data_IF_175433870816
#
_entry.id   IF_175433870816
#
_cell.length_a   1.000
_cell.length_b   1.000
_cell.length_c   1.000
_cell.angle_alpha   90.00
_cell.angle_beta   90.00
_cell.angle_gamma   90.00
#
_symmetry.space_group_name_H-M   'P 1'
#
loop_
_entity.id
_entity.type
_entity.pdbx_description
1 polymer ?
#
# COMPACT_ATOMS: atom_id res chain seq x y z
N UNK A 1 -7.23 27.67 34.14
CA UNK A 1 -5.92 27.63 33.42
C UNK A 1 -4.59 26.72 33.97
N UNK A 2 -4.26 25.85 32.76
CA UNK A 2 -2.97 24.88 33.41
C UNK A 2 -1.88 26.04 33.23
N UNK A 3 -1.04 25.48 34.55
CA UNK A 3 0.10 26.26 34.84
C UNK A 3 1.17 25.81 33.77
N UNK A 4 2.04 26.99 33.85
CA UNK A 4 3.76 26.29 33.18
C UNK A 4 4.71 25.38 33.39
N UNK A 5 4.48 25.49 34.74
CA UNK A 5 5.17 24.00 35.56
C UNK A 5 4.21 22.70 34.99
N UNK A 6 3.04 22.93 34.89
CA UNK A 6 1.80 21.68 34.56
C UNK A 6 2.27 21.05 33.39
N UNK A 7 2.52 22.18 32.40
CA UNK A 7 3.13 22.28 30.57
C UNK A 7 4.15 21.08 30.46
N UNK A 8 4.89 21.84 31.60
CA UNK A 8 6.68 21.01 31.52
C UNK A 8 6.70 19.81 32.10
N UNK A 9 6.14 19.74 33.14
CA UNK A 9 5.72 18.39 33.76
C UNK A 9 4.97 17.03 32.43
N UNK A 10 4.59 17.51 32.30
CA UNK A 10 3.87 16.74 30.79
C UNK A 10 4.27 16.66 29.69
N UNK A 11 5.45 17.22 29.28
CA UNK A 11 6.12 17.34 28.51
C UNK A 11 7.52 16.24 28.86
N UNK A 12 8.39 16.07 30.13
CA UNK A 12 8.73 15.30 31.00
C UNK A 12 8.24 14.06 30.89
N UNK A 13 6.88 13.88 30.98
CA UNK A 13 6.37 12.52 31.12
C UNK A 13 6.65 11.63 29.57
N UNK A 14 6.78 12.18 28.67
CA UNK A 14 6.64 12.05 26.92
C UNK A 14 7.68 10.50 26.81
N UNK A 15 7.42 9.93 26.70
CA UNK A 15 8.57 8.78 26.48
C UNK A 15 9.89 8.97 25.93
N UNK A 16 10.92 8.03 26.75
CA UNK A 16 12.07 8.75 26.46
C UNK A 16 12.90 8.90 25.06
N UNK A 17 12.03 8.00 24.27
CA UNK A 17 12.43 8.27 22.58
C UNK A 17 12.39 9.31 22.02
N UNK A 18 10.60 9.54 22.31
CA UNK A 18 10.07 10.89 21.52
C UNK A 18 10.58 12.23 22.02
N UNK A 19 11.41 12.29 23.88
CA UNK A 19 12.07 13.67 23.93
C UNK A 19 13.74 13.67 23.46
N UNK A 20 13.96 12.63 23.38
CA UNK A 20 15.50 12.37 22.34
C UNK A 20 15.46 12.78 21.11
N UNK A 21 13.96 12.90 20.28
CA UNK A 21 13.70 12.78 18.91
C UNK A 21 13.52 14.40 18.79
N UNK A 22 12.85 14.87 19.81
CA UNK A 22 12.55 16.30 19.72
C UNK A 22 13.71 17.02 20.30
N UNK A 23 14.54 16.63 20.78
CA UNK A 23 15.94 17.25 21.32
C UNK A 23 16.55 17.27 20.34
N UNK A 24 16.47 16.18 19.22
CA UNK A 24 17.79 16.30 18.24
C UNK A 24 16.86 17.17 16.86
N UNK A 25 15.58 16.52 16.71
CA UNK A 25 14.66 17.65 15.66
C UNK A 25 13.35 18.40 16.16
N UNK A 26 13.69 19.45 16.77
CA UNK A 26 12.68 20.22 17.45
C UNK A 26 12.12 21.15 16.03
N UNK A 27 10.66 20.85 16.12
CA UNK A 27 10.00 21.21 14.89
C UNK A 27 9.76 22.75 15.38
N UNK A 28 9.38 23.92 14.62
CA UNK A 28 9.31 25.20 14.44
C UNK A 28 8.33 25.31 15.17
N UNK A 29 7.29 24.67 15.42
CA UNK A 29 6.07 24.71 16.03
C UNK A 29 6.36 25.42 17.78
N UNK A 30 7.64 24.86 18.11
CA UNK A 30 7.64 25.09 19.75
C UNK A 30 8.74 26.10 19.91
N UNK A 31 9.85 26.03 18.63
CA UNK A 31 10.83 27.05 18.84
C UNK A 31 10.32 28.74 19.05
N UNK A 32 11.20 29.49 19.52
CA UNK A 32 10.96 31.00 19.33
C UNK A 32 11.56 31.28 17.68
N UNK A 33 10.78 32.42 17.49
CA UNK A 33 11.05 32.93 16.21
C UNK A 33 12.89 32.65 16.30
N UNK A 34 13.72 32.86 15.20
CA UNK A 34 14.84 32.87 14.30
C UNK A 34 15.81 31.86 15.19
N UNK A 35 15.45 30.61 15.97
CA UNK A 35 16.49 29.78 16.65
C UNK A 35 17.14 28.95 15.67
N UNK A 36 18.43 29.25 15.43
CA UNK A 36 19.35 28.34 14.70
C UNK A 36 18.80 26.97 14.65
N UNK A 37 18.58 26.08 13.65
CA UNK A 37 18.73 24.72 13.55
C UNK A 37 19.82 23.86 14.38
N UNK A 38 19.58 22.37 14.47
CA UNK A 38 20.24 21.96 15.29
C UNK A 38 21.27 21.13 14.13
N UNK A 39 22.25 20.45 14.79
CA UNK A 39 23.47 20.09 13.93
C UNK A 39 22.69 18.82 13.62
N UNK A 40 22.13 17.79 14.17
CA UNK A 40 21.55 16.71 13.16
C UNK A 40 20.47 17.55 12.01
N UNK A 41 19.30 18.55 12.13
CA UNK A 41 19.25 19.23 11.39
C UNK A 41 19.80 20.06 10.02
N UNK A 42 20.78 20.75 9.99
CA UNK A 42 21.46 20.82 9.55
C UNK A 42 21.67 19.72 8.41
N UNK A 43 22.72 18.70 9.08
CA UNK A 43 23.01 17.16 8.50
C UNK A 43 22.01 16.40 7.70
N UNK A 44 20.83 16.35 8.15
CA UNK A 44 18.84 16.08 8.07
C UNK A 44 18.36 16.61 7.87
N UNK A 45 17.94 17.61 7.15
CA UNK A 45 16.61 18.52 7.55
C UNK A 45 15.39 17.45 7.85
N UNK A 46 15.08 15.99 6.91
CA UNK A 46 14.13 15.44 7.36
C UNK A 46 14.91 13.76 7.59
N UNK A 47 14.46 13.90 9.06
CA UNK A 47 15.18 12.17 9.68
C UNK A 47 14.71 10.83 8.98
N UNK A 48 13.41 11.49 8.36
CA UNK A 48 12.57 9.90 8.20
C UNK A 48 12.76 9.92 6.78
N UNK A 49 13.35 10.61 5.38
CA UNK A 49 13.58 10.99 3.94
C UNK A 49 14.63 10.50 3.89
N UNK A 50 15.05 9.55 2.97
CA UNK A 50 16.26 9.55 1.59
C UNK A 50 16.70 10.82 2.01
N UNK A 51 17.67 10.62 1.74
CA UNK A 51 18.76 11.96 2.01
C UNK A 51 19.80 11.83 0.45
N UNK A 52 20.02 12.74 -0.44
CA UNK A 52 20.79 12.42 -1.34
C UNK A 52 21.94 13.29 -1.24
N UNK A 53 23.12 12.74 -0.60
CA UNK A 53 24.45 13.64 -0.35
C UNK A 53 24.65 14.28 -1.58
N UNK A 54 25.20 16.34 -1.18
CA UNK A 54 25.35 16.82 -2.63
C UNK A 54 26.35 16.20 -3.30
N UNK A 55 28.02 16.18 -2.20
CA UNK A 55 29.21 16.19 -3.62
C UNK A 55 29.26 14.47 -4.02
N UNK A 56 28.64 13.35 -3.20
CA UNK A 56 28.82 11.82 -3.66
C UNK A 56 27.72 11.42 -4.58
N UNK A 57 26.29 11.94 -4.49
CA UNK A 57 25.01 12.06 -5.24
C UNK A 57 24.40 10.40 -5.01
N UNK A 58 25.35 10.14 -3.65
CA UNK A 58 24.52 8.88 -3.40
C UNK A 58 23.52 9.03 -2.35
N UNK A 59 22.14 7.90 -2.61
CA UNK A 59 21.47 8.04 -1.69
C UNK A 59 21.94 7.43 -0.49
N UNK A 60 21.31 8.06 0.90
CA UNK A 60 21.51 7.64 1.97
C UNK A 60 20.14 7.39 2.73
N UNK A 61 20.00 6.19 3.44
CA UNK A 61 18.91 5.40 4.25
C UNK A 61 18.50 6.61 5.27
N UNK A 62 16.80 7.04 5.10
CA UNK A 62 17.09 8.00 6.44
C UNK A 62 17.41 7.70 7.76
N UNK A 63 17.51 8.12 8.80
CA UNK A 63 18.25 8.68 10.04
C UNK A 63 17.60 7.50 10.76
N UNK A 64 15.89 7.17 10.80
CA UNK A 64 15.12 6.86 11.25
C UNK A 64 14.25 6.00 10.09
N UNK A 65 14.79 4.27 10.35
CA UNK A 65 14.19 3.25 9.35
C UNK A 65 12.38 3.33 9.77
N UNK A 66 11.89 2.60 8.73
CA UNK A 66 10.35 2.22 8.41
C UNK A 66 9.52 2.11 9.72
N UNK A 67 9.83 1.43 10.03
CA UNK A 67 9.79 0.53 11.47
C UNK A 67 10.02 1.75 13.05
N UNK A 68 11.46 2.40 12.78
CA UNK A 68 11.24 3.31 13.80
C UNK A 68 10.07 4.45 13.53
N UNK A 69 10.25 4.93 12.76
CA UNK A 69 9.18 5.85 12.44
C UNK A 69 7.90 5.24 12.89
N UNK A 70 7.38 4.16 12.65
CA UNK A 70 5.61 3.82 12.78
C UNK A 70 5.93 4.00 14.63
N UNK A 71 6.66 3.29 15.04
CA UNK A 71 7.17 2.97 16.84
C UNK A 71 7.02 4.88 17.07
N UNK A 72 7.99 6.05 16.49
CA UNK A 72 7.79 7.05 17.17
C UNK A 72 6.13 7.70 17.12
N UNK A 73 5.84 7.37 15.51
CA UNK A 73 4.40 7.93 15.15
C UNK A 73 3.19 7.22 16.46
N UNK A 74 3.33 5.76 16.15
CA UNK A 74 2.61 5.05 17.74
C UNK A 74 2.53 5.99 18.39
N UNK A 75 3.58 5.75 19.84
CA UNK A 75 4.19 6.65 20.52
C UNK A 75 3.70 7.98 20.60
N UNK A 76 3.85 8.89 19.68
CA UNK A 76 3.09 10.48 19.65
C UNK A 76 1.82 10.55 19.25
N UNK A 77 1.46 9.84 18.98
CA UNK A 77 -0.49 9.75 18.29
C UNK A 77 -1.06 8.87 20.81
N UNK A 78 -0.46 8.18 20.60
CA UNK A 78 -0.70 7.62 22.21
C UNK A 78 -0.49 9.07 23.04
N UNK A 79 0.18 10.07 22.78
CA UNK A 79 0.66 11.21 23.62
C UNK A 79 0.44 12.29 22.78
N UNK A 80 -1.14 12.48 21.73
CA UNK A 80 -1.20 13.49 21.55
C UNK A 80 0.21 14.46 20.56
N UNK A 81 1.04 14.09 20.10
CA UNK A 81 2.39 15.24 19.56
C UNK A 81 2.53 14.50 18.65
N UNK A 82 2.02 13.87 17.65
CA UNK A 82 1.74 12.99 16.46
C UNK A 82 1.86 14.45 15.26
N UNK A 83 1.06 15.97 15.75
CA UNK A 83 1.09 16.98 14.58
C UNK A 83 3.06 17.44 14.60
N UNK A 84 3.83 17.42 15.78
CA UNK A 84 4.95 17.34 16.20
C UNK A 84 6.09 17.53 15.29
N UNK A 85 5.57 15.78 14.68
CA UNK A 85 6.92 14.76 13.89
C UNK A 85 6.74 15.57 12.59
N UNK A 86 8.18 15.19 11.86
CA UNK A 86 8.12 15.33 10.51
C UNK A 86 7.07 14.53 9.86
N UNK A 87 6.74 15.11 8.34
CA UNK A 87 5.75 14.18 7.80
C UNK A 87 6.50 12.80 6.84
N UNK A 88 5.59 11.93 7.31
CA UNK A 88 6.06 10.67 6.96
C UNK A 88 4.42 9.46 6.69
N UNK A 89 5.14 8.62 5.76
CA UNK A 89 4.25 7.66 5.06
C UNK A 89 3.68 6.74 6.25
N UNK A 90 4.57 6.66 7.27
CA UNK A 90 3.44 5.82 8.76
C UNK A 90 2.65 6.61 9.48
N UNK A 91 2.30 8.30 9.25
CA UNK A 91 1.40 8.85 9.70
C UNK A 91 0.58 8.67 9.59
N UNK A 92 -0.85 8.92 9.99
CA UNK A 92 -2.48 8.90 10.25
C UNK A 92 -3.26 9.51 9.11
N UNK A 93 -2.95 11.16 9.47
CA UNK A 93 -3.52 11.98 8.50
C UNK A 93 -2.77 11.93 6.98
N UNK A 94 -1.14 11.30 6.71
CA UNK A 94 -0.82 10.79 5.18
C UNK A 94 -1.75 9.63 5.06
N UNK A 95 -1.72 8.27 5.65
CA UNK A 95 -2.17 7.18 5.48
C UNK A 95 -3.59 7.34 5.01
N UNK A 96 -4.18 8.36 5.72
CA UNK A 96 -5.99 8.34 5.62
C UNK A 96 -5.82 9.65 4.26
N UNK A 97 -5.47 10.09 4.47
CA UNK A 97 -5.57 11.57 2.76
C UNK A 97 -5.09 10.54 2.03
N UNK A 98 -4.04 9.68 1.74
CA UNK A 98 -3.73 9.04 0.89
C UNK A 98 -4.52 7.56 0.17
N UNK A 99 -5.12 7.49 1.41
CA UNK A 99 -6.58 6.14 1.16
C UNK A 99 -7.58 6.83 0.24
N UNK A 100 -7.90 8.20 0.76
CA UNK A 100 -9.65 9.15 0.42
C UNK A 100 -9.30 9.12 -1.56
N UNK A 101 -7.68 9.92 -1.86
CA UNK A 101 -7.70 10.44 -2.84
C UNK A 101 -7.55 9.39 -3.75
N UNK A 102 -6.75 7.87 -3.11
CA UNK A 102 -6.52 6.99 -4.15
C UNK A 102 -7.05 5.84 -4.42
N UNK A 103 -8.15 5.52 -3.30
CA UNK A 103 -8.67 4.48 -2.88
C UNK A 103 -8.02 3.32 -3.21
N UNK A 104 -8.89 2.17 -3.40
CA UNK A 104 -8.31 0.86 -3.31
C UNK A 104 -7.41 0.47 -4.58
N UNK A 105 -6.50 0.31 -4.91
CA UNK A 105 -5.68 0.15 -6.32
C UNK A 105 -4.55 -0.93 -6.30
N UNK A 106 -5.06 -2.37 -6.06
CA UNK A 106 -4.95 -3.58 -6.06
C UNK A 106 -5.28 -4.33 -7.13
N UNK A 107 -4.58 -5.22 -8.07
CA UNK A 107 -5.13 -5.49 -9.36
C UNK A 107 -6.11 -6.04 -9.50
N UNK A 108 -7.46 -5.86 -10.30
CA UNK A 108 -8.25 -7.25 -10.35
C UNK A 108 -9.65 -6.15 -9.48
N UNK A 109 -9.32 -5.82 -8.19
CA UNK A 109 -10.57 -5.14 -7.77
C UNK A 109 -10.71 -3.45 -7.17
N UNK A 110 -9.01 -3.52 -7.28
CA UNK A 110 -9.10 -1.74 -7.19
C UNK A 110 -9.76 -0.83 -8.14
N UNK A 111 -9.83 0.65 -7.66
CA UNK A 111 -10.74 1.52 -8.21
C UNK A 111 -10.74 1.13 -10.01
N UNK A 112 -10.97 1.39 -10.98
CA UNK A 112 -10.77 1.28 -12.11
C UNK A 112 -10.27 -0.12 -13.23
N UNK A 113 -9.94 -1.12 -12.41
CA UNK A 113 -9.64 -2.38 -12.55
C UNK A 113 -10.49 -3.62 -12.93
N UNK A 114 -9.76 -4.55 -13.63
CA UNK A 114 -11.57 -5.91 -13.83
C UNK A 114 -10.78 -6.67 -13.21
N UNK A 115 -11.41 -7.92 -12.64
CA UNK A 115 -11.00 -9.20 -12.33
C UNK A 115 -11.13 -9.95 -13.71
N UNK A 116 -9.66 -11.00 -13.89
CA UNK A 116 -9.95 -11.69 -15.22
C UNK A 116 -10.40 -12.83 -14.76
N UNK A 117 -11.11 -13.10 -13.72
CA UNK A 117 -11.97 -14.38 -14.06
C UNK A 117 -11.21 -15.83 -14.06
N UNK A 118 -11.56 -16.70 -13.64
CA UNK A 118 -10.93 -18.20 -13.39
C UNK A 118 -11.41 -18.93 -14.97
N UNK A 119 -10.16 -19.70 -15.65
CA UNK A 119 -10.19 -20.07 -16.66
C UNK A 119 -11.48 -21.33 -17.11
N UNK A 120 -12.44 -21.29 -16.20
CA UNK A 120 -13.40 -22.25 -16.53
C UNK A 120 -14.56 -21.28 -16.88
N UNK A 121 -14.56 -19.71 -16.04
CA UNK A 121 -15.62 -19.30 -16.07
C UNK A 121 -15.04 -18.62 -17.74
N UNK A 122 -13.64 -18.10 -17.98
CA UNK A 122 -14.03 -17.57 -18.98
C UNK A 122 -14.03 -18.40 -20.26
N UNK A 123 -13.93 -19.72 -20.33
CA UNK A 123 -14.37 -20.43 -21.14
C UNK A 123 -15.82 -21.13 -21.03
N UNK A 124 -16.06 -20.60 -20.10
CA UNK A 124 -17.64 -21.72 -19.68
C UNK A 124 -18.80 -21.47 -20.91
N UNK A 125 -18.78 -19.85 -21.30
CA UNK A 125 -19.78 -19.84 -22.48
C UNK A 125 -19.58 -20.56 -24.28
N UNK A 126 -18.04 -20.58 -23.96
CA UNK A 126 -17.69 -21.30 -25.51
C UNK A 126 -17.83 -22.65 -25.39
N UNK A 127 -17.79 -23.54 -24.26
CA UNK A 127 -17.94 -24.61 -23.93
C UNK A 127 -18.89 -25.17 -23.95
N UNK A 128 -20.01 -24.59 -23.38
CA UNK A 128 -21.79 -24.80 -23.32
C UNK A 128 -21.77 -24.36 -24.82
N UNK A 129 -21.64 -23.75 -26.06
CA UNK A 129 -22.00 -23.44 -27.06
C UNK A 129 -21.59 -24.82 -28.19
N UNK A 130 -20.05 -25.22 -27.69
CA UNK A 130 -19.64 -26.19 -28.48
C UNK A 130 -20.33 -27.69 -27.88
N UNK A 131 -21.09 -27.70 -27.09
CA UNK A 131 -21.59 -29.07 -26.23
C UNK A 131 -23.51 -29.17 -27.04
N UNK A 132 -23.88 -27.70 -27.09
CA UNK A 132 -25.45 -27.15 -27.63
C UNK A 132 -25.22 -27.66 -29.28
N UNK A 133 -23.90 -26.96 -29.94
CA UNK A 133 -23.58 -27.87 -31.12
C UNK A 133 -24.18 -29.21 -31.75
N UNK A 134 -22.65 -29.83 -30.91
CA UNK A 134 -22.74 -31.76 -31.07
C UNK A 134 -24.22 -32.19 -30.69
N UNK A 135 -25.07 -31.69 -30.03
CA UNK A 135 -26.28 -32.39 -29.63
C UNK A 135 -27.24 -32.16 -30.75
N UNK A 136 -27.24 -30.73 -31.51
CA UNK A 136 -27.64 -30.24 -32.62
C UNK A 136 -27.29 -31.31 -33.77
N UNK A 137 -26.33 -31.66 -33.88
CA UNK A 137 -25.88 -32.25 -35.19
C UNK A 137 -26.18 -33.84 -34.87
N UNK A 138 -26.08 -34.18 -33.25
CA UNK A 138 -26.50 -35.45 -33.34
C UNK A 138 -27.21 -36.41 -34.06
N UNK A 139 -28.42 -36.12 -33.97
CA UNK A 139 -29.02 -37.24 -35.03
C UNK A 139 -29.13 -37.04 -36.57
N UNK A 140 -28.27 -36.21 -36.91
CA UNK A 140 -27.88 -36.32 -38.24
C UNK A 140 -26.70 -37.11 -38.24
N UNK A 141 -26.03 -37.38 -37.24
CA UNK A 141 -24.72 -37.93 -37.04
C UNK A 141 -25.40 -39.51 -37.31
N UNK A 142 -26.11 -39.75 -36.27
CA UNK A 142 -26.63 -41.21 -35.60
C UNK A 142 -27.06 -41.55 -37.24
N UNK A 143 -27.87 -40.65 -37.69
CA UNK A 143 -28.46 -41.53 -39.13
C UNK A 143 -27.53 -41.96 -40.28
N UNK A 144 -26.35 -40.90 -40.29
CA UNK A 144 -25.17 -41.34 -41.23
C UNK A 144 -24.59 -42.59 -40.56
N UNK A 145 -23.95 -42.52 -39.26
CA UNK A 145 -23.53 -43.93 -38.79
C UNK A 145 -24.41 -44.97 -38.99
N UNK A 146 -26.11 -44.98 -38.97
CA UNK A 146 -26.73 -45.82 -39.18
C UNK A 146 -26.30 -46.41 -40.78
N UNK A 147 -26.39 -45.79 -41.55
CA UNK A 147 -26.70 -46.02 -42.88
C UNK A 147 -25.30 -46.74 -43.48
N UNK A 148 -24.09 -46.13 -42.54
CA UNK A 148 -22.65 -46.30 -43.23
C UNK A 148 -22.17 -47.90 -42.70
N UNK A 149 -22.33 -47.92 -41.46
CA UNK A 149 -22.06 -49.18 -40.55
C UNK A 149 -21.37 -49.41 -39.67
N UNK A 150 -21.09 -49.82 -38.98
CA UNK A 150 -19.85 -50.16 -38.14
C UNK A 150 -18.61 -49.97 -38.44
N UNK A 151 -18.69 -51.05 -39.64
CA UNK A 151 -16.88 -51.78 -40.37
C UNK A 151 -17.00 -50.90 -41.57
N UNK A 152 -17.62 -49.78 -42.05
CA UNK A 152 -17.63 -48.51 -42.77
C UNK A 152 -16.83 -47.41 -42.60
N UNK A 153 -17.11 -46.99 -40.71
CA UNK A 153 -17.29 -45.97 -40.94
C UNK A 153 -15.20 -45.71 -40.65
N UNK A 154 -14.88 -44.36 -41.15
CA UNK A 154 -13.61 -43.87 -41.19
C UNK A 154 -13.71 -42.91 -40.41
N UNK A 155 -14.70 -41.57 -39.84
CA UNK A 155 -14.61 -40.28 -39.15
C UNK A 155 -14.41 -40.78 -37.78
N UNK A 156 -13.50 -40.72 -37.01
CA UNK A 156 -13.23 -41.21 -35.91
C UNK A 156 -12.34 -39.81 -35.19
N UNK A 157 -13.27 -39.56 -33.52
CA UNK A 157 -12.21 -38.62 -33.33
C UNK A 157 -10.42 -38.64 -33.35
N UNK A 158 -9.75 -37.86 -33.40
CA UNK A 158 -8.54 -37.86 -32.93
C UNK A 158 -8.52 -37.49 -31.29
#
# INVERSE_FOLDING_TARGET
MASTSQFIGLAKSLPAPLQRFFARYPPAAILPENTPKTRYQEERPNPFRFYKHPVTGKWQDPVYSQRRQAELVKMARENGVEDLLPETRKGTEYKLAHRVEHGLRVKGTGVGQKVKGHIHERHMIAKMETRRKAMLDMPSLIKRWKRVGKYGWTKFPK
#
